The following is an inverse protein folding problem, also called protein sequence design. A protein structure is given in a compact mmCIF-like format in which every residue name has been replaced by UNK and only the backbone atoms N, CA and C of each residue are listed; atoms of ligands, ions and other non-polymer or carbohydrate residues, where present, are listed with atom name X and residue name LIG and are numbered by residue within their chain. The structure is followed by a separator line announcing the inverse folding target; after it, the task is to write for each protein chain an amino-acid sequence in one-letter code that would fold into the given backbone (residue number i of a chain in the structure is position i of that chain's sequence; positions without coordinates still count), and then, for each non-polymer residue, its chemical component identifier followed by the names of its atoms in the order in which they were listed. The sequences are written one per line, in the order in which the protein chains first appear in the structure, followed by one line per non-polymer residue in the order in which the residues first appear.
data_IF_727547202789
#
_entry.id   IF_727547202789
#
_cell.length_a   1.000
_cell.length_b   1.000
_cell.length_c   1.000
_cell.angle_alpha   90.00
_cell.angle_beta   90.00
_cell.angle_gamma   90.00
#
_symmetry.space_group_name_H-M   'P 1'
#
loop_
_entity.id
_entity.type
_entity.pdbx_description
1 polymer ?
#
# COMPACT_ATOMS: atom_id res chain seq x y z
N UNK A 1 -8.83 -10.77 -7.87
CA UNK A 1 -9.77 -10.03 -8.16
C UNK A 1 -10.18 -8.70 -7.45
N UNK A 2 -9.38 -8.91 -6.03
CA UNK A 2 -9.77 -6.97 -5.37
C UNK A 2 -8.79 -6.12 -6.05
N UNK A 3 -8.20 -6.18 -6.65
CA UNK A 3 -7.55 -5.03 -6.93
C UNK A 3 -8.13 -4.38 -8.00
N UNK A 4 -8.95 -4.65 -8.94
CA UNK A 4 -9.94 -4.02 -9.99
C UNK A 4 -11.09 -3.28 -9.11
N UNK A 5 -11.52 -4.21 -7.66
CA UNK A 5 -12.18 -3.40 -7.05
C UNK A 5 -12.28 -2.18 -6.15
N UNK A 6 -10.77 -2.47 -5.82
CA UNK A 6 -9.75 -1.47 -4.76
C UNK A 6 -9.28 -0.67 -5.75
N UNK A 7 -8.79 -0.76 -6.41
CA UNK A 7 -8.17 0.38 -7.25
C UNK A 7 -8.30 0.88 -8.79
N UNK A 8 -9.59 0.49 -9.10
CA UNK A 8 -9.91 0.66 -10.50
C UNK A 8 -9.41 -0.44 -11.39
N UNK A 9 -8.07 -0.60 -11.50
CA UNK A 9 -7.30 -1.18 -12.56
C UNK A 9 -6.55 -2.34 -11.90
N UNK A 10 -6.02 -3.40 -12.72
CA UNK A 10 -5.31 -4.64 -12.60
C UNK A 10 -4.00 -4.63 -13.06
N UNK A 11 -3.25 -4.17 -11.52
CA UNK A 11 -1.79 -3.54 -11.37
C UNK A 11 -1.02 -5.12 -12.01
N UNK A 12 -0.25 -5.08 -13.22
CA UNK A 12 0.65 -6.26 -13.38
C UNK A 12 1.88 -6.10 -12.54
N UNK A 13 2.44 -7.04 -13.04
CA UNK A 13 4.17 -6.73 -12.04
C UNK A 13 4.96 -5.84 -12.73
N UNK A 14 5.14 -5.63 -14.10
CA UNK A 14 5.76 -4.70 -14.86
C UNK A 14 5.32 -3.40 -15.01
N UNK A 15 4.36 -3.08 -13.93
CA UNK A 15 3.90 -1.64 -13.92
C UNK A 15 4.05 -0.70 -13.14
N UNK A 16 4.86 -1.39 -12.00
CA UNK A 16 4.80 -0.90 -10.27
C UNK A 16 6.75 -0.37 -10.62
N UNK A 17 7.39 -1.66 -10.08
CA UNK A 17 8.47 -1.41 -10.15
C UNK A 17 9.46 -2.99 -10.47
N UNK A 18 11.01 -2.88 -10.52
CA UNK A 18 11.49 -3.70 -11.02
C UNK A 18 11.40 -5.44 -10.66
N UNK A 19 10.98 -5.28 -9.68
CA UNK A 19 10.19 -6.08 -8.27
C UNK A 19 9.43 -6.67 -8.89
N UNK A 20 7.97 -6.18 -9.14
CA UNK A 20 6.53 -6.52 -9.07
C UNK A 20 5.61 -5.72 -8.50
N UNK A 21 4.47 -5.41 -8.42
CA UNK A 21 3.75 -4.59 -7.71
C UNK A 21 3.41 -5.95 -6.63
N UNK A 22 3.36 -7.16 -7.02
CA UNK A 22 2.55 -8.32 -6.22
C UNK A 22 4.07 -8.61 -5.06
N UNK A 23 4.93 -8.85 -5.50
CA UNK A 23 6.28 -8.87 -4.44
C UNK A 23 5.88 -8.11 -3.78
N UNK A 24 6.28 -6.26 -3.35
CA UNK A 24 5.99 -5.28 -2.98
C UNK A 24 4.95 -5.54 -2.18
N UNK A 25 3.69 -5.64 -2.18
CA UNK A 25 2.22 -6.21 -1.52
C UNK A 25 2.49 -7.42 -0.32
N UNK A 26 3.09 -8.22 -0.95
CA UNK A 26 3.81 -9.78 -0.42
C UNK A 26 4.60 -9.19 0.99
N UNK A 27 5.59 -8.68 0.13
CA UNK A 27 6.65 -8.33 1.45
C UNK A 27 6.48 -7.56 2.70
N UNK A 28 4.99 -6.52 2.33
CA UNK A 28 4.60 -5.95 3.17
C UNK A 28 3.46 -6.56 4.24
N UNK A 29 3.00 -7.49 3.51
CA UNK A 29 2.06 -8.43 3.99
C UNK A 29 2.72 -9.30 5.32
N UNK A 30 4.04 -10.01 4.44
CA UNK A 30 4.62 -11.16 5.41
C UNK A 30 5.29 -10.06 6.19
N UNK A 31 5.76 -8.73 6.30
CA UNK A 31 6.35 -8.16 7.68
C UNK A 31 5.05 -7.54 8.29
N UNK A 32 3.82 -6.80 7.93
CA UNK A 32 2.57 -6.93 8.67
C UNK A 32 2.20 -8.17 10.08
N UNK A 33 2.28 -9.48 8.72
CA UNK A 33 1.68 -10.54 9.59
C UNK A 33 2.97 -11.47 10.38
N UNK A 34 4.13 -10.88 10.45
CA UNK A 34 5.36 -11.10 11.62
C UNK A 34 4.87 -11.02 12.78
N UNK A 35 4.87 -12.12 13.63
CA UNK A 35 5.07 -11.45 15.30
C UNK A 35 5.87 -10.80 15.87
N UNK A 36 5.47 -9.73 16.22
CA UNK A 36 6.78 -8.74 17.07
C UNK A 36 7.26 -9.42 18.18
N UNK A 37 8.47 -10.74 18.08
CA UNK A 37 8.73 -11.33 19.28
C UNK A 37 9.11 -10.44 20.42
N UNK A 38 9.68 -8.90 20.28
CA UNK A 38 9.38 -8.38 21.54
C UNK A 38 8.39 -7.92 22.26
N UNK A 39 7.30 -8.06 21.88
CA UNK A 39 6.03 -8.01 22.23
C UNK A 39 5.49 -9.22 22.95
N UNK A 40 6.20 -10.03 22.50
CA UNK A 40 5.93 -11.83 23.02
C UNK A 40 7.03 -11.85 24.59
N UNK A 41 8.32 -11.60 24.30
CA UNK A 41 9.38 -11.76 24.76
C UNK A 41 10.47 -10.38 25.41
N UNK A 42 9.86 -9.88 25.91
CA UNK A 42 10.79 -8.49 26.49
C UNK A 42 12.50 -8.58 26.88
N UNK A 43 12.53 -9.40 26.88
CA UNK A 43 14.10 -9.75 26.90
C UNK A 43 14.84 -9.76 25.54
N UNK A 44 14.46 -9.92 24.37
CA UNK A 44 14.64 -9.93 22.88
C UNK A 44 14.18 -8.76 22.09
N UNK A 45 13.35 -7.57 22.84
CA UNK A 45 12.98 -6.51 22.00
C UNK A 45 14.06 -5.68 22.22
N UNK A 46 15.45 -5.53 23.12
CA UNK A 46 16.67 -4.39 22.03
C UNK A 46 17.40 -5.24 20.56
N UNK A 47 17.15 -6.72 20.30
CA UNK A 47 17.62 -7.31 19.61
C UNK A 47 17.25 -6.74 18.07
N UNK A 48 16.27 -5.95 17.94
CA UNK A 48 15.48 -6.38 16.83
C UNK A 48 15.03 -7.21 15.72
N UNK A 49 14.64 -7.67 16.32
CA UNK A 49 14.73 -9.37 15.59
C UNK A 49 13.65 -9.08 14.23
N UNK A 50 12.77 -8.39 13.98
CA UNK A 50 11.47 -7.93 13.08
C UNK A 50 12.36 -7.09 12.07
N UNK A 51 13.69 -6.34 12.43
CA UNK A 51 14.30 -5.77 11.51
C UNK A 51 13.30 -4.46 11.25
N UNK A 52 13.71 -3.58 12.19
CA UNK A 52 12.95 -2.07 11.99
C UNK A 52 13.50 -1.21 10.54
N UNK A 53 14.41 -1.72 9.93
CA UNK A 53 14.94 -1.31 8.70
C UNK A 53 14.52 -1.64 7.73
N UNK A 54 13.99 -3.45 7.71
CA UNK A 54 13.15 -3.83 6.55
C UNK A 54 12.00 -3.41 6.40
N UNK A 55 11.30 -3.28 7.79
CA UNK A 55 9.95 -2.45 7.88
C UNK A 55 9.91 -1.15 6.86
N UNK A 56 11.25 -0.18 7.33
CA UNK A 56 10.74 1.06 7.03
C UNK A 56 11.27 1.26 5.17
N UNK A 57 12.14 0.26 4.78
CA UNK A 57 12.25 -0.13 3.55
C UNK A 57 11.09 -0.54 3.05
N UNK A 58 10.41 -1.20 3.98
CA UNK A 58 9.10 -1.67 2.83
C UNK A 58 7.53 -0.84 3.19
N UNK A 59 7.65 0.28 4.03
CA UNK A 59 6.76 1.44 4.36
C UNK A 59 7.57 2.59 3.06
N UNK A 60 8.46 2.78 2.69
CA UNK A 60 8.62 3.86 1.85
C UNK A 60 8.26 3.47 0.27
N UNK A 61 8.53 1.91 -0.04
CA UNK A 61 7.65 0.98 -1.01
C UNK A 61 6.37 1.41 -1.04
N UNK A 62 5.68 0.96 -0.19
CA UNK A 62 4.24 1.23 0.00
C UNK A 62 3.76 2.45 -0.02
N UNK A 63 4.53 3.25 0.40
CA UNK A 63 3.83 4.87 0.35
C UNK A 63 3.76 4.86 -0.87
N UNK A 64 4.98 5.13 -1.25
CA UNK A 64 4.88 5.41 -3.28
C UNK A 64 4.14 4.44 -3.81
N UNK A 65 3.75 3.58 -3.31
CA UNK A 65 2.41 2.62 -4.23
C UNK A 65 1.47 3.34 -4.32
N UNK A 66 0.90 3.68 -2.74
CA UNK A 66 0.02 4.18 -2.68
C UNK A 66 -0.64 5.79 -3.51
N UNK A 67 0.82 6.18 -3.31
CA UNK A 67 0.84 7.76 -4.12
C UNK A 67 1.06 7.82 -5.71
N UNK A 68 1.48 6.48 -6.03
CA UNK A 68 1.00 6.70 -7.46
C UNK A 68 -0.15 6.72 -7.97
N UNK A 69 -1.08 5.61 -7.25
CA UNK A 69 -2.56 4.65 -7.06
C UNK A 69 -3.23 6.51 -6.80
N UNK A 70 -3.17 6.81 -6.11
CA UNK A 70 -3.92 8.32 -6.05
C UNK A 70 -3.76 8.88 -6.78
N UNK A 71 -2.74 9.28 -7.48
CA UNK A 71 -2.33 10.44 -8.70
C UNK A 71 -2.74 10.05 -9.61
N UNK A 72 -3.10 8.81 -9.78
CA UNK A 72 -3.78 8.05 -11.10
C UNK A 72 -5.29 8.38 -11.14
N UNK A 73 -6.05 8.07 -9.93
CA UNK A 73 -7.03 8.65 -9.65
C UNK A 73 -7.43 10.32 -9.69
N UNK A 74 -6.53 11.20 -9.30
CA UNK A 74 -6.86 12.47 -8.69
C UNK A 74 -6.87 13.00 -10.39
N UNK A 75 -6.05 12.54 -11.43
CA UNK A 75 -6.06 13.39 -12.94
C UNK A 75 -7.20 13.05 -13.13
N UNK A 76 -8.18 13.92 -13.44
CA UNK A 76 -9.54 14.36 -13.90
C UNK A 76 -9.46 13.43 -15.43
N UNK A 77 -10.63 12.77 -15.70
CA UNK A 77 -11.21 11.76 -16.61
C UNK A 77 -12.16 12.14 -16.99
N UNK A 78 -12.18 12.62 -18.32
CA UNK A 78 -13.16 12.75 -19.30
C UNK A 78 -14.23 12.65 -19.59
N UNK A 79 -14.43 11.42 -19.05
CA UNK A 79 -15.50 10.39 -19.32
C UNK A 79 -16.25 9.88 -18.23
N UNK A 80 -17.28 9.23 -18.07
CA UNK A 80 -17.92 8.44 -17.31
C UNK A 80 -17.02 7.17 -16.95
N UNK A 81 -16.24 7.16 -15.83
CA UNK A 81 -15.65 6.00 -15.38
C UNK A 81 -16.37 5.58 -13.96
N UNK A 82 -16.38 4.43 -14.09
CA UNK A 82 -16.91 3.45 -12.74
C UNK A 82 -16.06 4.14 -11.79
N UNK A 83 -16.84 4.67 -10.62
CA UNK A 83 -16.33 4.96 -9.46
C UNK A 83 -15.71 3.85 -8.60
N UNK A 84 -14.38 4.00 -8.09
CA UNK A 84 -13.51 2.86 -7.19
C UNK A 84 -13.49 2.96 -5.75
N UNK A 85 -13.23 2.45 -4.78
CA UNK A 85 -13.14 2.17 -3.79
C UNK A 85 -11.76 4.14 -3.06
N UNK A 86 -11.19 3.73 -4.37
CA UNK A 86 -9.67 4.74 -4.15
C UNK A 86 -11.00 5.76 -4.20
N UNK A 87 -11.67 6.18 -5.38
CA UNK A 87 -12.26 7.31 -5.95
C UNK A 87 -13.40 7.83 -4.62
N UNK A 88 -13.87 6.67 -4.11
CA UNK A 88 -15.09 6.75 -3.39
C UNK A 88 -13.97 7.72 -1.68
N UNK A 89 -12.96 7.08 -1.57
CA UNK A 89 -11.61 7.87 0.06
C UNK A 89 -11.41 9.32 -0.60
N UNK A 90 -10.94 9.24 -1.55
CA UNK A 90 -10.45 10.70 -2.14
C UNK A 90 -11.82 11.66 -2.20
N UNK A 91 -13.12 11.30 -2.45
CA UNK A 91 -14.06 11.96 -2.47
C UNK A 91 -14.62 12.39 -1.22
N UNK A 92 -14.37 11.61 -0.29
CA UNK A 92 -14.47 11.61 1.34
C UNK A 92 -13.54 12.81 1.96
N UNK A 93 -12.29 12.49 1.33
CA UNK A 93 -11.00 13.26 1.52
C UNK A 93 -11.34 14.73 1.44
N UNK A 94 -11.38 14.83 0.02
CA UNK A 94 -11.89 16.05 -0.21
C UNK A 94 -13.09 17.24 0.25
N UNK A 95 -14.25 16.13 0.84
CA UNK A 95 -15.29 16.88 1.15
C UNK A 95 -15.18 17.03 2.51
N UNK A 96 -14.00 17.01 3.07
CA UNK A 96 -13.79 16.67 5.08
C UNK A 96 -12.39 18.38 5.13
N UNK A 97 -12.28 19.05 4.19
CA UNK A 97 -11.45 20.02 3.88
C UNK A 97 -12.61 20.87 3.92
N UNK A 98 -13.56 21.34 5.22
CA UNK A 98 -14.39 22.37 5.49
C UNK A 98 -14.16 22.69 6.79
#
# INVERSE_FOLDING_TARGET
MSCRMVLGKKYRDEEFDERGFKSVVREGIQLASAPNLGDYIPFIAPLDLQGSKTHEVCKTRLDNLFEKIIEEHLQPNDGERTKDFVDVMVGFMAVRRI
#
